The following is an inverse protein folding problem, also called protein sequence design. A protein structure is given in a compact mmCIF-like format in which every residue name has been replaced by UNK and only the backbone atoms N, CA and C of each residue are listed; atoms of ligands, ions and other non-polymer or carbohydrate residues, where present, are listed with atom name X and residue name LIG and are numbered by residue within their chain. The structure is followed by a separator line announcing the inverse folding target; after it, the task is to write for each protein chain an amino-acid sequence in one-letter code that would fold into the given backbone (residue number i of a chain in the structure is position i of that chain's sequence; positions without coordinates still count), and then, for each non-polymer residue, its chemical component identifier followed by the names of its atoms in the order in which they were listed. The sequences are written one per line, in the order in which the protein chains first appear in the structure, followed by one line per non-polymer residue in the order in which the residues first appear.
data_IF_324938607298
#
_entry.id   IF_324938607298
#
_cell.length_a   1.000
_cell.length_b   1.000
_cell.length_c   1.000
_cell.angle_alpha   90.00
_cell.angle_beta   90.00
_cell.angle_gamma   90.00
#
_symmetry.space_group_name_H-M   'P 1'
#
loop_
_entity.id
_entity.type
_entity.pdbx_description
1 polymer ?
#
# COMPACT_ATOMS: atom_id res chain seq x y z
N UNK A 1 -29.43 -39.81 25.50
CA UNK A 1 -29.35 -39.38 24.07
C UNK A 1 -28.14 -37.92 23.66
N UNK A 2 -27.48 -38.17 23.12
CA UNK A 2 -26.56 -37.10 22.32
C UNK A 2 -27.38 -35.92 21.62
N UNK A 3 -27.63 -35.07 21.78
CA UNK A 3 -28.56 -33.86 21.02
C UNK A 3 -27.14 -33.67 19.69
N UNK A 4 -28.24 -34.19 18.40
CA UNK A 4 -27.49 -33.81 16.90
C UNK A 4 -26.61 -32.31 16.95
N UNK A 5 -25.02 -32.23 16.14
CA UNK A 5 -24.77 -30.94 16.96
C UNK A 5 -25.44 -30.01 15.86
N UNK A 6 -25.54 -29.17 16.31
CA UNK A 6 -26.50 -27.57 15.77
C UNK A 6 -26.24 -27.80 14.51
N UNK A 7 -26.85 -27.67 13.71
CA UNK A 7 -26.44 -27.37 11.77
C UNK A 7 -26.32 -25.93 12.17
N UNK A 8 -24.90 -24.97 12.34
CA UNK A 8 -24.53 -23.84 12.42
C UNK A 8 -24.96 -22.85 11.55
N UNK A 9 -25.72 -21.75 11.54
CA UNK A 9 -25.99 -21.25 10.08
C UNK A 9 -25.37 -20.27 9.36
N UNK A 10 -24.72 -21.01 8.29
CA UNK A 10 -23.97 -20.20 7.37
C UNK A 10 -24.14 -19.67 6.31
N UNK A 11 -25.52 -18.93 6.69
CA UNK A 11 -26.72 -18.19 5.77
C UNK A 11 -25.86 -17.16 5.64
N UNK A 12 -24.30 -16.46 6.26
CA UNK A 12 -24.09 -14.91 6.51
C UNK A 12 -22.60 -15.17 6.20
N UNK A 13 -21.56 -16.60 6.13
CA UNK A 13 -20.23 -16.62 5.26
C UNK A 13 -20.32 -16.21 3.90
N UNK A 14 -19.55 -15.04 3.83
CA UNK A 14 -18.86 -14.45 2.77
C UNK A 14 -17.24 -14.91 2.39
N UNK A 15 -17.03 -15.78 2.04
CA UNK A 15 -15.94 -15.85 1.67
C UNK A 15 -14.94 -14.94 1.34
N UNK A 16 -15.42 -14.54 0.53
CA UNK A 16 -14.81 -13.14 -0.50
C UNK A 16 -15.39 -11.83 -0.36
N UNK A 17 -14.69 -10.85 -0.02
CA UNK A 17 -15.66 -9.62 0.56
C UNK A 17 -14.47 -8.42 -0.24
N UNK A 18 -15.36 -7.46 -1.02
CA UNK A 18 -14.80 -6.30 -1.25
C UNK A 18 -13.60 -5.53 -0.68
N UNK A 19 -12.75 -5.06 -0.90
CA UNK A 19 -11.56 -4.62 -0.18
C UNK A 19 -11.84 -2.88 -0.47
N UNK A 20 -11.55 -1.84 0.11
CA UNK A 20 -11.11 -0.75 -0.09
C UNK A 20 -10.30 0.22 0.61
N UNK A 21 -9.00 0.90 0.40
CA UNK A 21 -7.85 1.25 1.10
C UNK A 21 -7.61 2.76 0.26
N UNK A 22 -6.46 2.95 1.48
CA UNK A 22 -5.44 3.75 1.37
C UNK A 22 -4.41 3.92 2.23
N UNK A 23 -3.43 4.55 1.84
CA UNK A 23 -2.54 5.08 2.89
C UNK A 23 -1.43 6.45 2.31
N UNK A 24 -0.89 7.28 3.27
CA UNK A 24 -0.37 8.26 3.49
C UNK A 24 1.08 7.58 3.52
N UNK A 25 2.41 7.67 2.87
CA UNK A 25 3.38 7.04 3.41
C UNK A 25 5.00 8.27 3.04
N UNK A 26 5.53 7.86 3.68
CA UNK A 26 6.87 8.70 3.97
C UNK A 26 7.57 7.49 4.13
N UNK A 27 9.45 8.18 3.58
CA UNK A 27 10.28 7.77 3.19
C UNK A 27 10.75 7.50 2.16
N UNK A 28 12.38 6.37 2.07
CA UNK A 28 13.15 6.16 0.72
C UNK A 28 14.39 7.28 0.60
N UNK A 29 14.73 7.05 -0.72
CA UNK A 29 15.76 7.59 -1.03
C UNK A 29 15.39 8.66 -1.96
N UNK A 30 16.01 10.05 -2.14
CA UNK A 30 15.96 10.72 -2.87
C UNK A 30 15.75 10.60 -4.55
N UNK A 31 14.53 10.81 -5.28
CA UNK A 31 14.37 10.50 -6.76
C UNK A 31 14.46 11.97 -7.71
N UNK A 32 14.41 13.05 -6.79
CA UNK A 32 14.15 14.00 -7.35
C UNK A 32 13.95 15.47 -6.95
N UNK A 33 14.66 16.48 -6.88
CA UNK A 33 14.72 17.73 -6.01
C UNK A 33 14.33 18.69 -7.14
N UNK A 34 13.54 19.89 -6.22
CA UNK A 34 13.53 21.38 -7.24
C UNK A 34 13.88 21.89 -6.12
N UNK A 35 14.47 23.11 -6.85
CA UNK A 35 15.16 24.17 -6.06
C UNK A 35 14.39 25.45 -6.46
N UNK A 36 13.84 25.83 -5.42
CA UNK A 36 12.89 27.12 -6.33
C UNK A 36 13.65 28.31 -6.41
N UNK A 37 13.27 29.58 -6.81
CA UNK A 37 13.58 30.63 -7.19
C UNK A 37 13.61 31.45 -5.62
N UNK A 38 12.98 31.11 -4.74
CA UNK A 38 13.48 31.95 -3.14
C UNK A 38 14.63 31.19 -2.68
N UNK A 39 15.03 30.01 -3.23
CA UNK A 39 16.02 29.19 -2.54
C UNK A 39 15.43 28.23 -1.41
N UNK A 40 14.31 27.90 -1.67
CA UNK A 40 14.04 26.49 -0.90
C UNK A 40 14.15 25.48 -1.94
N UNK A 41 14.27 24.52 -1.22
CA UNK A 41 13.96 23.06 -2.01
C UNK A 41 12.98 22.20 -1.64
N UNK A 42 12.32 20.94 -2.34
CA UNK A 42 11.69 20.07 -2.34
C UNK A 42 12.10 19.05 -2.73
N UNK A 43 12.16 17.99 -2.19
CA UNK A 43 12.57 16.48 -2.46
C UNK A 43 11.40 15.44 -2.72
N UNK A 44 11.55 14.83 -3.43
CA UNK A 44 10.59 13.83 -3.83
C UNK A 44 11.35 12.42 -3.49
N UNK A 45 10.72 11.70 -2.39
CA UNK A 45 10.95 10.29 -1.93
C UNK A 45 10.28 9.82 -2.72
N UNK A 46 11.15 8.29 -2.83
CA UNK A 46 11.00 7.03 -3.65
C UNK A 46 10.20 6.10 -2.69
N UNK A 47 10.07 6.39 -1.59
CA UNK A 47 8.76 5.38 -0.83
C UNK A 47 7.54 6.28 -0.31
N UNK A 48 7.75 7.93 -0.49
CA UNK A 48 6.76 9.14 -0.26
C UNK A 48 5.79 8.77 -1.12
N UNK A 49 4.24 9.11 -0.53
CA UNK A 49 3.19 9.35 -1.21
C UNK A 49 1.84 9.12 -0.93
N UNK A 50 0.89 9.53 -0.98
CA UNK A 50 -0.95 9.24 -1.11
C UNK A 50 -0.87 7.83 -1.58
N UNK A 51 -1.60 7.10 -1.58
CA UNK A 51 -2.35 5.95 -2.59
C UNK A 51 -4.02 5.43 -2.08
N UNK A 52 -4.17 5.31 -3.32
CA UNK A 52 -5.70 4.20 -2.84
C UNK A 52 -5.70 3.25 -4.01
N UNK A 53 -6.60 2.38 -3.21
CA UNK A 53 -6.83 1.03 -3.34
C UNK A 53 -7.72 0.17 -3.22
N UNK A 54 -8.03 -0.87 -4.29
CA UNK A 54 -9.04 -1.38 -4.21
C UNK A 54 -8.70 -3.19 -4.89
N UNK A 55 -9.50 -3.97 -3.95
CA UNK A 55 -9.21 -5.29 -3.63
C UNK A 55 -10.04 -6.19 -3.30
N UNK A 56 -9.41 -7.51 -2.84
CA UNK A 56 -10.56 -8.57 -1.88
C UNK A 56 -9.79 -8.86 -0.97
N UNK A 57 -10.74 -9.11 0.12
CA UNK A 57 -10.54 -9.92 1.13
C UNK A 57 -10.58 -11.40 1.29
N UNK A 58 -9.88 -12.57 1.54
CA UNK A 58 -10.84 -13.81 1.52
C UNK A 58 -10.33 -14.42 2.73
N UNK A 59 -11.56 -15.21 3.23
CA UNK A 59 -11.72 -15.80 4.79
C UNK A 59 -11.66 -17.37 4.53
N UNK A 60 -10.87 -17.75 4.86
CA UNK A 60 -11.03 -19.34 5.51
C UNK A 60 -12.30 -20.00 6.77
N UNK A 61 -13.02 -20.37 6.23
CA UNK A 61 -13.80 -21.38 7.16
C UNK A 61 -13.59 -21.90 8.30
N UNK A 62 -12.69 -22.78 7.91
CA UNK A 62 -11.55 -23.22 9.26
C UNK A 62 -10.73 -22.09 10.05
N UNK A 63 -10.53 -20.94 9.33
CA UNK A 63 -9.12 -20.38 9.89
C UNK A 63 -9.68 -18.80 9.98
N UNK A 64 -10.86 -18.65 10.44
CA UNK A 64 -11.33 -17.09 10.91
C UNK A 64 -10.61 -16.22 10.93
N UNK A 65 -9.54 -16.25 11.89
CA UNK A 65 -8.64 -15.28 12.33
C UNK A 65 -7.90 -15.27 10.83
N UNK A 66 -7.56 -16.00 9.97
CA UNK A 66 -6.89 -15.58 8.69
C UNK A 66 -7.32 -15.24 7.97
N UNK A 67 -6.80 -14.09 7.24
CA UNK A 67 -7.74 -13.35 6.10
C UNK A 67 -6.45 -13.49 5.44
N UNK A 68 -6.53 -13.50 3.99
CA UNK A 68 -5.27 -13.31 2.91
C UNK A 68 -6.11 -11.59 1.88
N UNK A 69 -5.67 -10.84 1.77
CA UNK A 69 -5.84 -9.72 1.05
C UNK A 69 -4.89 -9.72 -0.21
N UNK A 70 -5.70 -9.46 -1.52
CA UNK A 70 -4.95 -8.72 -2.64
C UNK A 70 -5.62 -7.06 -2.96
N UNK A 71 -4.28 -6.32 -3.31
CA UNK A 71 -4.76 -5.24 -4.07
C UNK A 71 -4.24 -4.84 -5.21
N UNK A 72 -4.53 -3.72 -5.67
CA UNK A 72 -4.32 -3.00 -6.61
C UNK A 72 -4.69 -1.76 -6.20
N UNK A 73 -3.61 -0.74 -6.71
CA UNK A 73 -3.77 0.83 -6.36
C UNK A 73 -3.26 1.71 -7.37
N UNK A 74 -2.94 2.79 -6.85
CA UNK A 74 -2.40 3.65 -7.32
C UNK A 74 -2.02 4.67 -6.16
N UNK A 75 -0.66 5.36 -6.28
CA UNK A 75 0.16 5.81 -5.75
C UNK A 75 0.84 7.05 -6.38
N UNK A 76 0.62 7.94 -5.57
CA UNK A 76 1.06 9.47 -5.98
C UNK A 76 1.87 10.39 -5.53
N UNK A 77 2.78 11.18 -5.66
CA UNK A 77 3.41 12.60 -5.12
C UNK A 77 3.66 13.78 -6.00
N UNK A 78 3.52 14.73 -5.33
CA UNK A 78 4.13 15.69 -6.72
C UNK A 78 4.68 16.63 -5.70
N UNK A 79 5.12 17.80 -6.12
CA UNK A 79 5.73 18.77 -5.34
C UNK A 79 4.77 20.03 -6.11
N UNK A 80 4.46 20.82 -4.79
CA UNK A 80 3.71 21.96 -4.84
C UNK A 80 4.43 23.18 -4.77
N UNK A 81 4.41 22.94 -6.54
CA UNK A 81 5.55 24.36 -7.02
C UNK A 81 4.79 25.29 -7.97
N UNK A 82 4.45 26.74 -7.91
CA UNK A 82 3.57 27.69 -8.81
C UNK A 82 3.38 27.21 -10.32
N UNK A 83 5.63 27.26 -10.28
CA UNK A 83 5.92 26.65 -12.09
C UNK A 83 6.20 25.23 -12.55
N UNK A 84 5.88 24.50 -11.70
CA UNK A 84 6.25 23.12 -12.17
C UNK A 84 6.00 21.78 -11.01
N UNK A 85 5.54 21.05 -12.01
CA UNK A 85 4.72 19.55 -11.15
C UNK A 85 5.41 18.69 -11.04
N UNK A 86 6.63 18.43 -10.59
CA UNK A 86 7.57 17.10 -10.64
C UNK A 86 6.49 16.39 -9.47
N UNK A 87 6.23 15.05 -10.75
CA UNK A 87 5.38 13.96 -9.91
C UNK A 87 5.66 12.69 -9.74
N UNK A 88 5.81 11.74 -9.43
CA UNK A 88 6.38 10.61 -9.01
C UNK A 88 4.93 9.33 -8.92
N UNK A 89 4.40 8.62 -10.13
CA UNK A 89 3.23 7.67 -10.04
C UNK A 89 4.03 6.45 -10.33
N UNK A 90 2.93 5.23 -9.52
CA UNK A 90 3.21 4.03 -9.46
C UNK A 90 1.87 2.92 -9.24
N UNK A 91 1.97 2.22 -9.62
CA UNK A 91 0.66 1.18 -9.58
C UNK A 91 1.28 0.08 -8.55
N UNK A 92 0.95 0.02 -7.35
CA UNK A 92 1.11 -0.88 -6.22
C UNK A 92 0.50 -2.06 -6.25
N UNK A 93 0.84 -2.94 -6.27
CA UNK A 93 0.19 -4.68 -6.01
C UNK A 93 0.86 -5.65 -4.82
N UNK A 94 0.03 -5.54 -4.22
CA UNK A 94 0.06 -5.95 -2.88
C UNK A 94 -0.86 -7.56 -2.42
N UNK A 95 -0.14 -8.75 -1.89
CA UNK A 95 -1.00 -9.67 -1.44
C UNK A 95 -0.28 -10.18 -0.25
N UNK A 96 -1.32 -10.10 1.04
CA UNK A 96 -0.95 -10.04 2.56
C UNK A 96 -1.80 -11.03 2.84
N UNK A 97 -0.94 -12.06 3.81
CA UNK A 97 -1.67 -12.67 4.87
C UNK A 97 -1.67 -11.58 6.67
N UNK A 98 -2.92 -11.56 7.19
CA UNK A 98 -3.19 -11.08 8.10
C UNK A 98 -3.88 -11.73 8.74
N UNK A 99 -3.73 -11.46 10.30
CA UNK A 99 -3.65 -12.30 11.07
C UNK A 99 -4.83 -11.73 12.24
N UNK A 100 -5.91 -11.89 12.61
CA UNK A 100 -6.91 -11.23 13.63
C UNK A 100 -6.47 -11.73 14.78
N UNK A 101 -5.30 -10.93 15.48
CA UNK A 101 -5.09 -11.33 16.86
C UNK A 101 -6.79 -10.99 17.94
N UNK A 102 -7.14 -9.78 17.34
CA UNK A 102 -8.63 -9.51 18.51
C UNK A 102 -9.23 -9.43 17.38
N UNK A 103 -10.75 -9.16 17.60
CA UNK A 103 -11.69 -8.61 16.96
C UNK A 103 -11.24 -7.41 16.13
N UNK A 104 -10.76 -6.75 16.87
CA UNK A 104 -10.55 -5.16 15.89
C UNK A 104 -8.94 -4.86 15.44
N UNK A 105 -8.14 -6.00 16.39
CA UNK A 105 -6.65 -5.87 16.37
C UNK A 105 -6.21 -7.07 14.87
N UNK A 106 -5.60 -6.12 13.68
CA UNK A 106 -4.96 -7.25 13.09
C UNK A 106 -3.61 -6.69 12.24
N UNK A 107 -2.99 -8.04 12.30
CA UNK A 107 -1.20 -7.40 12.16
C UNK A 107 -1.00 -8.32 10.65
N UNK A 108 -0.83 -7.62 9.82
CA UNK A 108 -0.76 -8.14 8.35
C UNK A 108 1.43 -7.87 8.36
N UNK A 109 1.41 -9.49 7.41
CA UNK A 109 2.38 -9.56 6.71
C UNK A 109 2.27 -9.90 4.94
N UNK A 110 3.08 -9.41 4.03
CA UNK A 110 2.82 -10.04 3.14
C UNK A 110 3.97 -9.14 1.93
N UNK A 111 3.88 -9.31 0.34
CA UNK A 111 4.57 -9.08 -0.34
C UNK A 111 4.21 -7.44 -1.44
N UNK A 112 4.67 -6.62 -1.84
CA UNK A 112 4.39 -5.41 -2.85
C UNK A 112 5.34 -5.78 -3.66
N UNK A 113 4.71 -5.18 -4.86
CA UNK A 113 5.51 -4.94 -5.87
C UNK A 113 4.30 -3.45 -6.45
N UNK A 114 5.71 -2.30 -6.80
CA UNK A 114 5.29 -1.33 -8.27
C UNK A 114 4.97 -1.64 -9.19
N UNK A 115 4.26 -1.12 -9.94
CA UNK A 115 4.73 -1.47 -11.71
C UNK A 115 4.23 0.08 -11.57
N UNK A 116 4.82 0.74 -13.19
CA UNK A 116 4.39 1.90 -13.71
C UNK A 116 5.26 2.87 -13.03
N UNK A 117 6.53 2.60 -11.95
CA UNK A 117 6.87 3.65 -11.53
C UNK A 117 7.90 4.25 -12.62
N UNK A 118 7.42 6.01 -12.54
CA UNK A 118 7.21 7.33 -13.01
C UNK A 118 7.29 8.21 -12.63
N UNK A 119 8.70 8.66 -12.80
CA UNK A 119 8.74 10.59 -12.40
C UNK A 119 8.42 11.19 -13.63
N UNK A 120 7.81 11.87 -13.64
CA UNK A 120 7.36 13.24 -14.70
C UNK A 120 8.23 14.70 -14.23
N UNK A 121 9.12 15.37 -14.53
CA UNK A 121 9.73 16.41 -14.51
C UNK A 121 9.56 17.80 -14.94
N UNK A 122 8.07 17.70 -15.22
CA UNK A 122 7.20 18.96 -16.23
C UNK A 122 8.23 19.78 -16.93
N UNK A 123 9.23 19.18 -17.50
CA UNK A 123 10.42 19.66 -18.82
C UNK A 123 11.49 20.27 -18.12
N UNK A 124 11.53 20.18 -16.51
CA UNK A 124 12.66 21.14 -15.64
C UNK A 124 13.97 19.75 -15.52
N UNK A 125 13.71 18.80 -16.29
CA UNK A 125 14.83 17.63 -16.33
C UNK A 125 14.09 16.66 -17.47
N UNK A 126 15.07 15.53 -17.07
CA UNK A 126 14.54 14.48 -17.41
C UNK A 126 13.64 13.46 -16.90
N UNK A 127 12.78 12.78 -17.61
CA UNK A 127 11.69 11.81 -17.04
C UNK A 127 12.34 10.63 -16.82
N UNK A 128 12.17 10.07 -15.81
CA UNK A 128 12.66 8.55 -15.32
C UNK A 128 11.64 8.12 -14.61
N UNK A 129 12.13 6.40 -15.24
CA UNK A 129 11.55 5.33 -15.13
C UNK A 129 12.21 4.36 -14.46
N UNK A 130 11.39 3.30 -13.44
CA UNK A 130 12.00 2.73 -12.49
C UNK A 130 11.27 1.65 -12.58
N UNK A 131 12.38 0.42 -12.13
CA UNK A 131 11.94 -1.06 -11.88
C UNK A 131 12.13 -1.35 -10.35
N UNK A 132 10.78 -1.32 -9.98
CA UNK A 132 10.46 -2.07 -8.86
C UNK A 132 11.40 -3.59 -8.32
N UNK A 133 11.53 -3.53 -6.91
CA UNK A 133 11.90 -5.07 -6.76
C UNK A 133 10.47 -5.28 -5.87
N UNK A 134 10.80 -7.05 -6.18
CA UNK A 134 9.35 -7.30 -5.05
C UNK A 134 10.04 -6.85 -3.26
N UNK A 135 8.89 -6.12 -2.97
CA UNK A 135 9.39 -5.59 -1.39
C UNK A 135 8.30 -7.18 -0.56
N UNK A 136 8.81 -6.31 0.87
CA UNK A 136 7.97 -6.53 2.05
C UNK A 136 7.08 -5.96 2.66
N UNK A 137 5.75 -5.91 3.01
CA UNK A 137 5.24 -5.10 3.38
C UNK A 137 5.00 -5.63 5.27
N UNK A 138 4.37 -5.23 6.06
CA UNK A 138 3.87 -5.56 7.57
C UNK A 138 3.28 -4.19 8.30
N UNK A 139 2.03 -4.90 8.17
CA UNK A 139 0.98 -3.71 8.70
C UNK A 139 0.77 -4.11 10.23
N UNK A 140 -0.04 -3.27 11.18
CA UNK A 140 -0.55 -3.56 12.55
C UNK A 140 -1.72 -2.78 12.51
N UNK A 141 -2.66 -3.30 12.18
CA UNK A 141 -4.14 -2.28 12.08
C UNK A 141 -5.40 -2.42 13.04
N UNK A 142 -5.87 -1.24 13.70
CA UNK A 142 -7.10 -1.32 14.52
C UNK A 142 -8.35 -0.29 14.13
N UNK A 143 -9.38 -1.02 13.91
CA UNK A 143 -10.69 -0.97 13.33
C UNK A 143 -10.64 -0.18 12.43
N UNK A 144 -9.61 -1.01 11.06
CA UNK A 144 -9.56 -0.23 9.94
C UNK A 144 -8.09 0.96 9.47
N UNK A 145 -7.83 1.48 10.78
CA UNK A 145 -6.15 1.77 10.83
C UNK A 145 -5.98 1.63 11.01
N UNK A 146 -4.15 1.55 10.55
CA UNK A 146 -3.15 1.17 10.83
C UNK A 146 -2.03 1.92 10.32
N UNK A 147 -0.64 1.21 10.97
CA UNK A 147 1.02 1.85 10.54
C UNK A 147 1.46 0.56 9.62
N UNK A 148 2.01 0.70 8.72
CA UNK A 148 2.53 -0.04 7.74
C UNK A 148 4.27 0.30 7.49
N UNK A 149 4.97 -1.26 7.75
CA UNK A 149 6.13 -0.29 6.76
C UNK A 149 6.47 -1.19 6.05
N UNK A 150 7.10 -0.81 4.53
CA UNK A 150 7.13 -1.71 3.74
C UNK A 150 8.86 -1.09 3.16
N UNK A 151 9.30 -2.52 2.56
CA UNK A 151 11.00 -2.86 2.05
C UNK A 151 10.59 -3.07 1.17
N UNK A 152 11.77 -1.98 0.22
CA UNK A 152 11.78 -2.35 -1.58
C UNK A 152 12.65 -1.27 -1.83
N UNK A 153 13.48 -1.33 -3.24
CA UNK A 153 14.35 -0.79 -3.85
C UNK A 153 13.77 -0.59 -5.39
N UNK A 154 13.92 0.83 -5.83
CA UNK A 154 13.83 0.84 -7.02
C UNK A 154 15.41 1.40 -8.02
N UNK A 155 15.37 0.54 -9.10
CA UNK A 155 16.37 0.43 -10.04
C UNK A 155 15.81 1.62 -11.02
N UNK A 156 16.80 2.32 -11.66
CA UNK A 156 16.90 3.10 -12.83
C UNK A 156 17.12 2.56 -13.69
N UNK A 157 17.54 3.20 -15.09
CA UNK A 157 17.99 2.25 -16.04
C UNK A 157 19.42 2.53 -16.14
N UNK A 158 19.98 3.17 -15.54
CA UNK A 158 21.90 3.08 -15.19
C UNK A 158 22.31 2.09 -13.90
N UNK A 159 21.17 1.57 -13.16
CA UNK A 159 21.31 0.53 -12.44
C UNK A 159 21.46 0.95 -11.23
N UNK A 160 21.29 2.27 -10.76
CA UNK A 160 21.34 2.75 -9.58
C UNK A 160 20.43 2.38 -8.85
N UNK A 161 20.59 2.04 -7.74
CA UNK A 161 19.29 1.63 -6.80
C UNK A 161 18.78 2.75 -5.45
N UNK A 162 17.67 2.94 -5.59
CA UNK A 162 17.28 4.00 -4.10
C UNK A 162 16.22 2.88 -3.53
N UNK A 163 16.62 2.87 -2.71
CA UNK A 163 15.62 2.54 -0.97
C UNK A 163 14.00 3.23 -1.35
N UNK A 164 13.32 2.55 -1.55
CA UNK A 164 12.13 2.92 -1.58
C UNK A 164 11.03 2.49 -0.34
N UNK A 165 11.68 2.11 1.07
CA UNK A 165 11.52 1.99 1.84
C UNK A 165 10.44 3.24 2.60
N UNK A 166 9.27 2.82 3.10
CA UNK A 166 8.32 3.36 3.85
C UNK A 166 7.74 3.17 4.47
N UNK A 167 7.35 4.20 6.06
CA UNK A 167 6.40 4.24 6.88
C UNK A 167 4.82 4.39 6.49
N UNK A 168 3.81 4.31 6.86
CA UNK A 168 2.98 4.46 5.93
C UNK A 168 1.72 4.99 7.55
N UNK A 169 0.69 5.29 7.24
CA UNK A 169 -0.50 5.37 7.78
C UNK A 169 -1.90 5.03 7.21
N UNK A 170 -2.16 3.92 7.43
CA UNK A 170 -3.17 3.19 6.82
C UNK A 170 -4.68 3.18 6.68
N UNK A 171 -5.73 2.93 5.92
CA UNK A 171 -7.02 3.26 6.40
C UNK A 171 -7.69 1.86 5.17
N UNK A 172 -8.46 1.30 5.98
CA UNK A 172 -9.13 0.39 4.70
C UNK A 172 -10.50 -0.29 5.58
N UNK A 173 -11.43 -0.47 4.85
CA UNK A 173 -12.42 -1.14 4.59
C UNK A 173 -13.09 -2.19 3.69
N UNK A 174 -13.51 -3.18 4.27
CA UNK A 174 -14.02 -4.28 3.99
C UNK A 174 -15.64 -4.22 3.68
N UNK A 175 -16.39 -4.62 2.55
CA UNK A 175 -17.98 -4.73 2.24
C UNK A 175 -17.93 -6.19 1.79
N UNK A 176 -19.24 -6.63 1.93
CA UNK A 176 -20.19 -5.99 3.26
C UNK A 176 -19.22 -6.58 4.65
N UNK A 177 -20.09 -5.72 5.54
CA UNK A 177 -19.40 -5.63 6.90
C UNK A 177 -20.42 -6.81 7.52
N UNK A 178 -19.57 -7.93 8.55
CA UNK A 178 -20.23 -8.20 9.54
C UNK A 178 -21.04 -7.52 9.80
N UNK A 179 -22.45 -8.35 10.47
CA UNK A 179 -22.70 -7.89 11.93
C UNK A 179 -22.38 -8.47 12.94
#
# INVERSE_FOLDING_TARGET
MVAPPTVEDYSNYKPVRLLIGGAFEFGGDEVGKVIFTNGDDQSINAGQGVSVAVGAEFQFRKLEQLRLRATVGYKYVTTAADNAHIRLTRVPLQFTANWMAMEKLRLGAGIVKHQAVKLNTDGLGENATFDASTGAIFEVAYSGIGISYTIMNYTDKENTIYSANSFGITISGVFPRRK
#
